data_IF_776385252859
#
_entry.id   IF_776385252859
#
_cell.length_a   1.000
_cell.length_b   1.000
_cell.length_c   1.000
_cell.angle_alpha   90.00
_cell.angle_beta   90.00
_cell.angle_gamma   90.00
#
_symmetry.space_group_name_H-M   'P 1'
#
loop_
_entity.id
_entity.type
_entity.pdbx_description
1 polymer ?
#
# COMPACT_ATOMS: atom_id res chain seq x y z
N UNK A 1 -36.03 -5.79 -31.04
CA UNK A 1 -34.81 -6.98 -31.99
C UNK A 1 -33.39 -6.36 -30.74
N UNK A 2 -32.78 -7.11 -29.73
CA UNK A 2 -32.25 -8.10 -29.56
C UNK A 2 -31.15 -8.26 -30.95
N UNK A 3 -29.82 -8.51 -31.00
CA UNK A 3 -29.25 -9.27 -30.00
C UNK A 3 -27.79 -8.19 -29.66
N UNK A 4 -27.11 -9.00 -28.27
CA UNK A 4 -26.81 -9.95 -27.15
C UNK A 4 -25.67 -10.85 -26.93
N UNK A 5 -24.78 -9.82 -26.19
CA UNK A 5 -23.42 -10.95 -26.32
C UNK A 5 -23.12 -10.16 -25.10
N UNK A 6 -23.12 -11.56 -24.23
CA UNK A 6 -22.24 -11.10 -22.69
C UNK A 6 -21.03 -11.98 -22.49
N UNK A 7 -20.23 -10.95 -21.74
CA UNK A 7 -18.70 -11.58 -21.43
C UNK A 7 -18.49 -12.28 -20.35
N UNK A 8 -18.10 -13.05 -20.19
CA UNK A 8 -18.01 -13.98 -18.80
C UNK A 8 -17.18 -13.68 -17.95
N UNK A 9 -18.20 -13.32 -16.39
CA UNK A 9 -17.25 -13.05 -15.14
C UNK A 9 -17.54 -14.34 -14.33
N UNK A 10 -16.92 -15.54 -14.77
CA UNK A 10 -17.05 -16.77 -13.88
C UNK A 10 -15.68 -17.16 -13.50
N UNK A 11 -14.78 -16.11 -13.79
CA UNK A 11 -12.95 -16.84 -13.70
C UNK A 11 -12.63 -16.32 -12.21
N UNK A 12 -13.11 -15.54 -11.23
CA UNK A 12 -12.12 -15.27 -10.41
C UNK A 12 -12.29 -15.63 -9.13
N UNK A 13 -13.63 -16.22 -8.90
CA UNK A 13 -13.63 -17.03 -7.45
C UNK A 13 -13.02 -18.24 -7.40
N UNK A 14 -12.12 -18.68 -8.15
CA UNK A 14 -11.67 -20.09 -8.18
C UNK A 14 -10.53 -19.99 -7.55
N UNK A 15 -9.62 -19.37 -7.01
CA UNK A 15 -8.26 -19.02 -6.25
C UNK A 15 -8.21 -19.11 -4.80
N UNK A 16 -9.66 -18.82 -4.08
CA UNK A 16 -9.12 -18.54 -2.65
C UNK A 16 -9.34 -19.62 -1.67
N UNK A 17 -9.70 -20.84 -2.15
CA UNK A 17 -9.92 -21.85 -1.46
C UNK A 17 -9.05 -23.08 -1.18
N UNK A 18 -7.77 -22.78 -1.98
CA UNK A 18 -6.73 -23.66 -1.91
C UNK A 18 -5.04 -23.34 -0.82
N UNK A 19 -5.70 -22.15 0.19
CA UNK A 19 -4.63 -22.37 0.95
C UNK A 19 -5.33 -22.36 2.70
N UNK A 20 -6.21 -22.24 2.86
CA UNK A 20 -7.47 -22.39 4.15
C UNK A 20 -6.81 -23.98 4.15
N UNK A 21 -6.27 -24.96 3.63
CA UNK A 21 -6.25 -26.60 3.73
C UNK A 21 -5.13 -27.22 4.74
N UNK A 22 -4.32 -26.24 4.54
CA UNK A 22 -3.14 -26.59 5.00
C UNK A 22 -2.50 -26.68 6.35
N UNK A 23 -3.04 -25.74 7.44
CA UNK A 23 -3.11 -25.66 8.76
C UNK A 23 -3.72 -26.05 9.45
N UNK A 24 -4.57 -27.16 9.55
CA UNK A 24 -5.20 -27.95 10.44
C UNK A 24 -4.46 -29.53 10.94
N UNK A 25 -3.19 -29.62 10.42
CA UNK A 25 -2.60 -30.95 10.32
C UNK A 25 -1.44 -31.58 11.21
N UNK A 26 -0.74 -30.32 12.07
CA UNK A 26 -0.07 -30.32 12.74
C UNK A 26 -0.18 -29.88 14.68
N UNK A 27 -1.33 -29.81 15.02
CA UNK A 27 -1.53 -29.57 16.49
C UNK A 27 -1.74 -31.05 17.42
N UNK A 28 -1.27 -32.18 16.84
CA UNK A 28 -1.71 -33.07 17.62
C UNK A 28 -0.78 -34.27 17.59
N UNK A 29 0.55 -33.97 18.26
CA UNK A 29 0.88 -34.82 19.34
C UNK A 29 2.71 -34.31 19.80
N UNK A 30 2.74 -34.52 21.02
CA UNK A 30 4.02 -34.05 22.03
C UNK A 30 3.29 -32.34 22.61
N UNK A 31 3.50 -32.09 24.39
CA UNK A 31 4.03 -33.22 25.04
C UNK A 31 4.23 -32.33 26.50
N UNK A 32 3.79 -32.77 27.49
CA UNK A 32 4.26 -32.17 28.99
C UNK A 32 5.34 -32.22 29.30
N UNK A 33 5.94 -31.21 29.78
CA UNK A 33 7.23 -30.97 29.86
C UNK A 33 8.15 -30.25 30.79
N UNK A 34 8.06 -29.63 31.86
CA UNK A 34 8.65 -29.07 33.00
C UNK A 34 9.48 -27.93 32.71
N UNK A 35 10.10 -27.42 33.69
CA UNK A 35 11.09 -26.17 34.10
C UNK A 35 10.54 -24.83 33.85
N UNK A 36 10.76 -23.52 33.84
CA UNK A 36 12.14 -23.35 34.99
C UNK A 36 12.24 -22.28 35.33
N UNK A 37 12.11 -21.06 36.04
CA UNK A 37 12.86 -19.56 36.05
C UNK A 37 13.27 -19.01 35.00
N UNK A 38 13.13 -17.85 34.95
CA UNK A 38 14.31 -16.60 34.91
C UNK A 38 13.65 -15.55 34.85
N UNK A 39 13.45 -14.74 35.55
CA UNK A 39 13.23 -12.91 36.33
C UNK A 39 14.75 -12.23 35.82
N UNK A 40 14.55 -11.05 35.17
CA UNK A 40 15.25 -10.26 35.15
C UNK A 40 17.01 -9.89 35.09
N UNK A 41 17.14 -9.62 33.97
CA UNK A 41 18.43 -9.07 33.70
C UNK A 41 18.69 -7.92 32.77
N UNK A 42 19.07 -6.85 33.45
CA UNK A 42 19.41 -5.50 32.70
C UNK A 42 20.07 -5.91 31.43
N UNK A 43 20.31 -5.10 30.40
CA UNK A 43 20.36 -4.91 29.38
C UNK A 43 20.57 -2.80 28.91
N UNK A 44 21.59 -2.38 29.17
CA UNK A 44 21.86 -0.99 29.02
C UNK A 44 21.94 -0.49 27.26
N UNK A 45 21.23 0.18 27.06
CA UNK A 45 21.25 0.76 25.82
C UNK A 45 22.32 1.71 25.48
N UNK A 46 23.30 1.94 24.77
CA UNK A 46 24.18 2.70 24.54
C UNK A 46 24.14 4.20 24.27
N UNK A 47 23.93 5.64 24.90
CA UNK A 47 23.69 6.77 24.85
C UNK A 47 25.00 7.07 23.94
N UNK A 48 25.39 7.24 22.26
CA UNK A 48 26.40 8.17 21.86
C UNK A 48 26.70 9.52 22.28
N UNK A 49 27.01 10.34 23.01
CA UNK A 49 26.70 11.62 23.38
C UNK A 49 28.06 12.20 23.31
N UNK A 50 28.50 13.08 22.12
CA UNK A 50 29.85 13.46 22.06
C UNK A 50 29.97 14.42 22.56
N UNK A 51 31.00 14.89 23.06
CA UNK A 51 32.08 15.71 24.21
C UNK A 51 31.96 17.25 23.34
N UNK A 52 31.67 18.65 24.13
CA UNK A 52 32.11 19.74 23.64
C UNK A 52 33.37 19.92 23.86
N UNK A 53 34.35 21.20 23.42
CA UNK A 53 35.50 21.16 23.31
C UNK A 53 35.74 22.89 23.74
N UNK A 54 36.12 23.15 24.78
CA UNK A 54 36.51 24.26 25.30
C UNK A 54 38.15 25.20 25.10
N UNK A 55 38.26 26.59 24.84
CA UNK A 55 39.49 27.28 24.69
C UNK A 55 40.44 26.90 23.70
N UNK A 56 41.06 27.71 22.99
CA UNK A 56 41.20 29.19 23.25
C UNK A 56 41.80 30.59 22.45
N UNK A 57 42.12 31.27 22.04
CA UNK A 57 41.57 32.33 23.21
C UNK A 57 41.10 33.93 22.22
N UNK A 58 41.65 34.79 22.75
CA UNK A 58 40.63 36.35 22.34
C UNK A 58 42.05 36.99 21.46
N UNK A 59 41.83 37.92 20.73
CA UNK A 59 42.13 39.41 20.69
C UNK A 59 41.71 40.36 19.68
N UNK A 60 40.94 41.20 19.50
CA UNK A 60 41.20 42.13 18.62
C UNK A 60 40.07 43.43 17.92
N UNK A 61 39.89 44.45 18.81
CA UNK A 61 40.04 45.75 18.69
C UNK A 61 38.44 46.66 18.44
N UNK A 62 38.08 46.72 19.64
CA UNK A 62 37.28 48.72 19.92
C UNK A 62 36.04 48.49 19.16
N UNK A 63 35.55 49.42 20.22
CA UNK A 63 34.04 49.92 19.69
C UNK A 63 34.14 51.55 18.99
N UNK A 64 32.64 51.70 18.56
CA UNK A 64 32.04 52.74 18.67
C UNK A 64 30.67 52.96 18.89
N UNK A 65 30.01 54.02 19.58
CA UNK A 65 28.64 53.85 20.14
C UNK A 65 28.00 54.28 19.39
N UNK A 66 26.78 54.48 19.48
CA UNK A 66 25.63 55.16 18.82
C UNK A 66 25.11 56.12 18.66
N UNK A 67 24.52 56.82 17.43
CA UNK A 67 23.66 57.93 17.73
C UNK A 67 22.58 57.50 17.01
N UNK A 68 21.24 57.89 17.83
CA UNK A 68 20.02 58.28 17.73
C UNK A 68 19.20 59.15 16.71
N UNK A 69 18.86 59.31 15.72
CA UNK A 69 18.43 60.24 15.09
C UNK A 69 17.47 59.95 13.92
N UNK A 70 16.07 59.96 14.63
CA UNK A 70 14.64 60.00 14.01
C UNK A 70 14.68 61.14 12.49
N UNK A 71 14.09 60.29 11.02
CA UNK A 71 14.71 61.28 10.86
C UNK A 71 13.94 61.69 9.57
N UNK A 72 13.03 61.18 9.38
CA UNK A 72 11.77 61.52 7.46
C UNK A 72 12.62 60.11 6.74
N UNK A 73 11.42 59.92 6.52
CA UNK A 73 11.18 58.72 5.02
C UNK A 73 11.06 59.55 3.87
N UNK A 74 11.73 59.32 2.88
CA UNK A 74 11.57 60.31 1.54
C UNK A 74 11.62 59.03 0.75
N UNK A 75 10.62 58.75 0.05
CA UNK A 75 10.56 57.54 -0.88
C UNK A 75 10.93 57.33 -1.97
N UNK A 76 12.66 57.16 -1.55
CA UNK A 76 13.82 56.43 -2.72
C UNK A 76 13.45 55.12 -3.30
N UNK A 77 11.61 54.74 -4.21
CA UNK A 77 11.60 54.16 -5.07
C UNK A 77 12.51 53.21 -5.37
N UNK A 78 13.09 51.55 -5.18
CA UNK A 78 14.30 51.51 -5.40
C UNK A 78 14.07 51.30 -6.69
N UNK A 79 14.59 51.29 -7.99
CA UNK A 79 14.76 51.01 -9.25
C UNK A 79 15.02 49.29 -9.05
N UNK A 80 14.08 48.55 -10.03
CA UNK A 80 14.42 47.44 -10.32
C UNK A 80 16.01 47.56 -11.05
N UNK A 81 16.59 46.21 -9.80
CA UNK A 81 18.25 45.67 -10.38
C UNK A 81 17.77 44.96 -11.64
N UNK A 82 18.36 45.35 -12.96
CA UNK A 82 18.97 44.72 -14.06
C UNK A 82 19.24 43.37 -13.63
N UNK A 83 18.82 41.97 -13.73
CA UNK A 83 19.32 40.95 -13.92
C UNK A 83 19.06 40.63 -12.37
N UNK A 84 17.86 40.16 -11.95
CA UNK A 84 17.96 38.98 -10.86
C UNK A 84 18.13 37.82 -11.77
N UNK A 85 19.51 37.08 -10.96
CA UNK A 85 19.41 36.14 -11.01
C UNK A 85 18.94 34.89 -11.12
N UNK A 86 18.32 34.32 -12.46
CA UNK A 86 17.17 33.48 -12.80
C UNK A 86 16.77 32.47 -11.78
N UNK A 87 15.83 32.77 -10.50
CA UNK A 87 16.15 32.11 -9.27
C UNK A 87 15.17 30.86 -9.35
N UNK A 88 16.32 29.85 -10.21
CA UNK A 88 15.20 28.38 -10.26
C UNK A 88 15.01 27.99 -9.04
N UNK A 89 13.38 27.71 -8.91
CA UNK A 89 12.55 27.70 -7.95
C UNK A 89 11.40 26.27 -8.84
N UNK A 90 11.90 25.08 -7.87
CA UNK A 90 10.74 24.36 -7.86
C UNK A 90 9.45 24.50 -7.12
N UNK A 91 8.09 24.42 -8.05
CA UNK A 91 7.03 24.15 -7.07
C UNK A 91 6.28 23.59 -7.04
N UNK A 92 5.65 23.40 -5.87
CA UNK A 92 4.57 21.74 -6.19
C UNK A 92 3.36 22.55 -4.82
N UNK A 93 2.09 21.92 -5.48
CA UNK A 93 0.85 21.52 -4.71
C UNK A 93 0.80 20.64 -4.70
N UNK A 94 -0.47 20.16 -3.96
CA UNK A 94 -1.44 19.49 -3.36
C UNK A 94 -2.71 20.06 -2.90
N UNK A 95 -3.52 19.53 -3.43
CA UNK A 95 -4.64 20.03 -2.95
C UNK A 95 -5.87 18.88 -3.09
N UNK A 96 -6.58 19.06 -1.72
CA UNK A 96 -8.07 17.91 -2.09
C UNK A 96 -8.96 18.84 -2.06
N UNK A 97 -10.15 18.42 -3.03
CA UNK A 97 -11.26 19.23 -2.95
C UNK A 97 -12.49 18.82 -3.34
N UNK A 98 -13.14 18.89 -2.28
CA UNK A 98 -14.49 17.72 -2.16
C UNK A 98 -15.52 19.13 -3.08
N UNK A 99 -16.36 17.96 -4.07
CA UNK A 99 -16.73 18.56 -5.62
C UNK A 99 -18.46 17.95 -5.86
N UNK A 100 -19.09 18.09 -6.09
CA UNK A 100 -20.80 17.54 -6.18
C UNK A 100 -20.41 17.02 -7.55
N UNK A 101 -19.73 16.98 -7.97
CA UNK A 101 -19.62 16.29 -9.75
C UNK A 101 -18.53 16.12 -10.00
N UNK A 102 -17.52 15.02 -9.82
CA UNK A 102 -15.74 14.89 -10.04
C UNK A 102 -15.80 15.25 -11.99
N UNK A 103 -16.86 14.73 -13.01
CA UNK A 103 -16.33 14.81 -13.84
C UNK A 103 -16.65 16.10 -14.54
N UNK A 104 -17.46 17.27 -13.69
CA UNK A 104 -17.51 18.74 -13.85
C UNK A 104 -16.23 19.14 -13.47
N UNK A 105 -15.38 18.82 -12.53
CA UNK A 105 -14.73 19.44 -11.66
C UNK A 105 -13.28 19.03 -12.36
N UNK A 106 -13.04 18.12 -13.15
CA UNK A 106 -11.92 16.79 -13.72
C UNK A 106 -11.74 18.18 -15.34
N UNK A 107 -13.18 18.37 -15.89
CA UNK A 107 -13.10 19.19 -16.94
C UNK A 107 -12.59 20.64 -16.71
N UNK A 108 -12.88 21.03 -15.49
CA UNK A 108 -12.80 22.35 -15.30
C UNK A 108 -11.10 22.58 -14.95
N UNK A 109 -10.88 21.70 -14.26
CA UNK A 109 -9.34 22.03 -13.84
C UNK A 109 -8.55 21.35 -14.97
N UNK A 110 -8.97 20.72 -15.88
CA UNK A 110 -7.89 20.48 -17.60
C UNK A 110 -7.88 21.83 -18.14
N UNK A 111 -9.70 22.85 -17.84
CA UNK A 111 -9.56 23.76 -18.81
C UNK A 111 -8.57 24.89 -18.11
N UNK A 112 -8.55 25.18 -16.79
CA UNK A 112 -7.82 25.63 -16.09
C UNK A 112 -6.49 25.65 -16.37
N UNK A 113 -5.82 24.44 -16.50
CA UNK A 113 -4.92 24.15 -16.52
C UNK A 113 -3.92 24.44 -17.97
N UNK A 114 -4.66 24.13 -19.25
CA UNK A 114 -4.65 24.19 -20.30
C UNK A 114 -5.04 25.55 -21.20
N UNK A 115 -5.91 26.28 -20.38
CA UNK A 115 -6.22 28.53 -20.69
C UNK A 115 -4.68 28.87 -20.06
N UNK A 116 -3.79 28.38 -19.08
CA UNK A 116 -2.89 29.00 -18.75
C UNK A 116 -1.76 28.14 -19.33
N UNK A 117 -1.76 27.91 -20.21
CA UNK A 117 -0.41 27.28 -21.12
C UNK A 117 -0.14 25.86 -20.51
N UNK A 118 -0.44 25.25 -19.45
CA UNK A 118 -0.23 24.07 -19.22
C UNK A 118 -0.72 23.03 -19.48
N UNK A 119 -0.51 21.47 -19.20
CA UNK A 119 -0.68 20.39 -19.46
C UNK A 119 -1.01 19.42 -18.18
N UNK A 120 -2.15 18.37 -18.72
CA UNK A 120 -2.77 17.89 -17.54
C UNK A 120 -1.53 16.59 -18.04
N UNK A 121 -0.94 16.09 -17.20
CA UNK A 121 0.34 15.14 -17.11
C UNK A 121 -0.01 13.92 -17.09
N UNK A 122 -0.82 13.51 -15.68
CA UNK A 122 -1.43 12.27 -15.39
C UNK A 122 -3.22 12.53 -14.91
N UNK A 123 -4.12 11.68 -15.34
CA UNK A 123 -5.66 11.76 -14.66
C UNK A 123 -5.77 10.23 -14.77
N UNK A 124 -5.94 9.92 -13.64
CA UNK A 124 -6.83 8.69 -13.13
C UNK A 124 -8.38 8.62 -12.32
N UNK A 125 -9.06 8.70 -13.17
CA UNK A 125 -10.45 8.60 -12.11
C UNK A 125 -11.23 6.88 -11.74
N UNK A 126 -11.84 6.55 -10.57
CA UNK A 126 -11.87 5.70 -9.91
C UNK A 126 -13.13 5.72 -9.99
N UNK A 127 -13.62 4.75 -10.02
CA UNK A 127 -15.51 4.61 -9.63
C UNK A 127 -15.60 3.60 -8.99
N UNK A 128 -16.34 4.56 -7.39
CA UNK A 128 -16.31 3.77 -6.31
C UNK A 128 -17.53 2.70 -6.03
N UNK A 129 -18.51 3.54 -6.63
CA UNK A 129 -19.90 2.44 -6.67
C UNK A 129 -20.44 3.36 -8.14
N UNK A 130 -21.77 3.13 -8.53
CA UNK A 130 -22.56 3.88 -9.81
C UNK A 130 -22.97 5.17 -9.05
N UNK A 131 -22.77 5.80 -8.31
CA UNK A 131 -22.47 7.57 -8.36
C UNK A 131 -21.37 8.13 -7.68
N UNK A 132 -20.50 7.49 -6.76
CA UNK A 132 -19.44 7.99 -6.60
C UNK A 132 -17.89 7.95 -7.26
N UNK A 133 -17.49 8.88 -7.85
CA UNK A 133 -16.08 9.08 -8.69
C UNK A 133 -14.75 9.66 -8.02
N UNK A 134 -13.81 8.72 -7.60
CA UNK A 134 -12.67 9.90 -7.26
C UNK A 134 -12.04 10.32 -8.39
N UNK A 135 -11.01 11.37 -8.55
CA UNK A 135 -10.25 11.60 -9.64
C UNK A 135 -9.22 12.06 -9.03
N UNK A 136 -7.70 11.97 -9.73
CA UNK A 136 -6.24 12.59 -9.02
C UNK A 136 -5.64 12.79 -9.96
N UNK A 137 -5.42 13.72 -10.46
CA UNK A 137 -5.34 14.59 -11.87
C UNK A 137 -3.53 15.23 -11.07
N UNK A 138 -2.68 15.38 -12.07
CA UNK A 138 -1.10 15.62 -12.04
C UNK A 138 -1.34 16.97 -12.71
N UNK A 139 -1.72 18.11 -12.78
CA UNK A 139 -1.10 18.81 -13.79
C UNK A 139 0.21 20.03 -13.80
N UNK A 140 0.36 20.19 -14.83
CA UNK A 140 1.92 21.17 -15.29
C UNK A 140 1.69 22.26 -15.59
N UNK A 141 1.93 23.36 -15.16
CA UNK A 141 1.86 24.51 -15.72
C UNK A 141 2.92 25.28 -14.90
N UNK A 142 3.26 26.51 -16.36
CA UNK A 142 4.04 27.59 -16.31
C UNK A 142 4.51 28.21 -15.02
N UNK A 143 5.25 28.93 -14.27
CA UNK A 143 5.59 29.36 -12.88
C UNK A 143 4.98 30.40 -12.49
N UNK A 144 4.45 31.26 -13.88
CA UNK A 144 4.23 32.59 -13.39
C UNK A 144 2.10 32.16 -13.76
N UNK A 145 1.78 31.43 -14.32
CA UNK A 145 0.19 31.42 -13.98
C UNK A 145 0.51 30.06 -12.45
N UNK A 146 1.63 29.46 -12.06
CA UNK A 146 1.25 28.67 -11.46
C UNK A 146 -0.07 29.10 -10.14
N UNK A 147 0.28 30.23 -10.03
CA UNK A 147 -0.77 31.12 -8.31
C UNK A 147 -2.19 31.39 -8.91
N UNK A 148 -2.09 31.57 -10.26
CA UNK A 148 -3.40 31.71 -10.38
C UNK A 148 -4.20 30.61 -10.47
N UNK A 149 -3.73 29.63 -11.18
CA UNK A 149 -4.92 28.19 -11.26
C UNK A 149 -5.08 27.72 -10.20
N UNK A 150 -4.03 27.92 -9.13
CA UNK A 150 -4.06 27.48 -7.97
C UNK A 150 -5.01 27.90 -6.97
N UNK A 151 -5.32 29.28 -7.56
CA UNK A 151 -6.88 29.91 -6.77
C UNK A 151 -7.85 29.33 -7.38
N UNK A 152 -8.18 29.43 -8.86
CA UNK A 152 -9.21 28.46 -9.57
C UNK A 152 -9.21 27.28 -9.07
N UNK A 153 -8.70 26.82 -8.67
CA UNK A 153 -8.93 25.02 -8.43
C UNK A 153 -9.40 24.61 -6.85
N UNK A 154 -8.87 25.95 -6.36
CA UNK A 154 -9.37 25.93 -4.81
C UNK A 154 -10.72 26.37 -4.79
N UNK A 155 -11.42 27.21 -5.46
CA UNK A 155 -12.51 27.78 -5.29
C UNK A 155 -13.50 26.89 -6.69
N UNK A 156 -13.41 25.67 -6.92
CA UNK A 156 -13.87 24.50 -7.55
C UNK A 156 -14.85 23.86 -7.06
N UNK A 157 -14.56 24.23 -5.44
CA UNK A 157 -15.49 23.27 -4.53
C UNK A 157 -15.41 23.71 -3.43
N UNK A 158 -15.61 22.45 -2.14
CA UNK A 158 -15.03 22.73 -1.01
C UNK A 158 -13.27 22.19 -0.71
N UNK A 159 -12.94 23.11 -0.23
CA UNK A 159 -11.03 22.76 0.18
C UNK A 159 -11.25 22.19 1.18
N UNK A 160 -10.63 20.55 1.22
CA UNK A 160 -10.40 19.74 2.24
C UNK A 160 -8.80 19.99 3.15
N UNK A 161 -7.98 20.10 2.07
CA UNK A 161 -6.50 20.34 2.46
C UNK A 161 -6.02 21.24 1.34
N UNK A 162 -4.72 21.81 1.42
CA UNK A 162 -3.91 22.77 0.76
C UNK A 162 -2.37 22.81 1.17
N UNK A 163 -1.51 21.64 0.65
CA UNK A 163 -0.10 22.18 0.80
C UNK A 163 0.56 22.35 -0.49
N UNK A 164 1.43 23.60 -0.31
CA UNK A 164 2.12 24.48 -1.07
C UNK A 164 3.74 24.35 -0.76
N UNK A 165 4.55 24.05 -1.37
CA UNK A 165 5.84 24.29 -1.55
C UNK A 165 6.61 24.98 -2.30
N UNK A 166 8.17 25.52 -1.86
CA UNK A 166 8.65 26.28 -3.07
C UNK A 166 10.05 25.88 -2.70
N UNK A 167 10.95 25.26 -3.73
CA UNK A 167 12.02 25.15 -3.15
C UNK A 167 12.92 25.89 -3.90
N UNK A 168 14.06 26.26 -3.67
CA UNK A 168 15.22 27.29 -4.19
C UNK A 168 16.18 25.75 -5.14
N UNK A 169 16.39 25.80 -6.25
CA UNK A 169 17.79 25.00 -6.90
C UNK A 169 18.44 26.00 -7.31
N UNK A 170 18.52 26.76 -7.07
CA UNK A 170 19.83 27.38 -8.51
C UNK A 170 21.21 27.34 -8.33
N UNK A 171 21.73 26.87 -6.75
CA UNK A 171 22.86 26.08 -6.44
C UNK A 171 23.22 24.73 -7.17
N UNK A 172 21.76 23.99 -7.19
CA UNK A 172 22.42 22.82 -8.17
C UNK A 172 22.14 22.93 -9.46
N UNK A 173 21.34 23.73 -10.00
CA UNK A 173 21.43 24.07 -11.78
C UNK A 173 22.87 24.65 -11.83
N UNK A 174 23.70 24.95 -10.96
CA UNK A 174 24.78 25.76 -11.39
C UNK A 174 26.18 25.19 -10.95
N UNK A 175 26.09 23.78 -9.86
CA UNK A 175 26.81 23.13 -9.93
C UNK A 175 26.44 21.98 -10.98
N UNK A 176 25.18 21.32 -11.51
CA UNK A 176 25.29 20.26 -12.06
C UNK A 176 25.66 20.80 -13.88
N UNK A 177 25.69 22.65 -13.84
CA UNK A 177 26.24 23.23 -15.06
C UNK A 177 27.65 22.71 -15.21
N UNK A 178 28.34 23.42 -14.30
CA UNK A 178 29.56 23.37 -13.71
C UNK A 178 30.46 22.15 -14.05
N UNK A 179 29.69 20.57 -13.57
CA UNK A 179 30.15 19.81 -13.77
C UNK A 179 30.12 18.87 -15.25
N UNK A 180 28.86 19.77 -15.91
CA UNK A 180 28.77 19.19 -17.70
C UNK A 180 29.75 19.88 -18.29
N UNK A 181 30.05 21.06 -17.59
CA UNK A 181 31.40 21.61 -18.58
C UNK A 181 32.75 20.90 -18.05
N UNK A 182 32.62 20.91 -17.07
CA UNK A 182 34.41 19.83 -16.88
C UNK A 182 34.19 18.14 -17.43
N UNK A 183 32.98 18.01 -17.73
CA UNK A 183 32.78 16.32 -17.84
C UNK A 183 32.78 16.44 -19.35
N UNK A 184 32.53 17.44 -20.05
CA UNK A 184 32.73 17.64 -21.38
C UNK A 184 34.24 17.89 -21.79
N UNK A 185 34.88 18.91 -21.48
CA UNK A 185 36.15 19.51 -21.21
C UNK A 185 37.11 17.36 -21.20
N UNK A 186 36.69 17.12 -20.25
CA UNK A 186 37.29 15.72 -20.10
C UNK A 186 37.00 14.51 -21.29
N UNK A 187 36.22 14.63 -21.54
CA UNK A 187 35.52 13.82 -23.19
C UNK A 187 36.26 14.23 -23.83
N UNK A 188 36.38 15.88 -24.13
CA UNK A 188 36.98 16.07 -25.29
C UNK A 188 38.44 15.78 -25.43
N UNK A 189 39.28 15.48 -23.80
CA UNK A 189 40.85 15.38 -23.84
C UNK A 189 40.86 13.47 -23.76
N UNK A 190 40.25 12.89 -23.56
CA UNK A 190 40.00 11.40 -24.20
C UNK A 190 40.00 11.57 -25.17
N UNK A 191 39.64 11.79 -25.69
CA UNK A 191 39.86 11.89 -27.14
C UNK A 191 40.83 11.84 -28.04
N UNK A 192 40.80 13.45 -27.88
CA UNK A 192 42.92 13.98 -28.33
C UNK A 192 43.94 12.90 -27.74
N UNK A 193 43.34 12.60 -26.82
CA UNK A 193 44.85 11.33 -26.32
C UNK A 193 44.70 9.91 -27.22
N UNK A 194 43.58 9.27 -27.51
CA UNK A 194 43.02 8.62 -28.27
C UNK A 194 43.68 8.54 -29.66
N UNK A 195 43.41 9.85 -30.40
CA UNK A 195 43.99 9.78 -31.48
C UNK A 195 45.75 10.61 -31.30
N UNK A 196 46.23 10.26 -30.55
CA UNK A 196 47.93 10.30 -30.58
C UNK A 196 48.49 8.91 -30.00
N UNK A 197 47.31 8.16 -29.39
CA UNK A 197 47.53 6.85 -29.32
C UNK A 197 48.24 5.62 -30.22
N UNK A 198 49.31 5.32 -29.85
CA UNK A 198 50.02 4.10 -31.23
C UNK A 198 49.99 3.11 -30.23
N UNK A 199 49.62 2.65 -29.04
CA UNK A 199 49.48 1.28 -28.60
C UNK A 199 48.08 0.65 -28.62
N UNK A 200 47.96 -0.63 -29.11
CA UNK A 200 46.35 -0.92 -28.80
C UNK A 200 46.14 -1.18 -27.09
N UNK A 201 46.84 -1.32 -26.47
CA UNK A 201 46.79 -1.36 -25.17
C UNK A 201 45.80 -0.25 -24.75
N UNK A 202 46.54 0.85 -25.10
CA UNK A 202 46.28 2.22 -24.74
C UNK A 202 44.96 2.78 -25.10
N UNK A 203 44.82 2.56 -26.31
CA UNK A 203 43.48 2.57 -26.91
C UNK A 203 42.35 1.96 -26.34
N UNK A 204 42.27 0.30 -26.00
CA UNK A 204 41.37 -0.40 -25.50
C UNK A 204 41.21 0.43 -23.60
N UNK A 205 42.18 0.85 -23.04
CA UNK A 205 42.24 1.71 -21.86
C UNK A 205 40.93 2.82 -22.04
N UNK A 206 41.75 4.10 -23.11
CA UNK A 206 41.22 4.79 -23.51
C UNK A 206 39.76 4.77 -23.62
N UNK A 207 39.29 3.85 -24.13
CA UNK A 207 38.07 3.59 -24.97
C UNK A 207 37.07 3.08 -23.47
N UNK A 208 37.45 2.18 -22.78
CA UNK A 208 36.77 2.30 -21.06
C UNK A 208 36.76 3.67 -20.79
N UNK A 209 37.72 4.27 -20.23
CA UNK A 209 37.64 6.05 -19.78
C UNK A 209 36.52 6.67 -20.64
N UNK A 210 37.05 6.85 -21.78
CA UNK A 210 35.61 7.36 -22.79
C UNK A 210 34.40 7.12 -22.96
N UNK A 211 34.21 5.90 -22.72
CA UNK A 211 32.73 5.12 -22.25
C UNK A 211 32.36 5.46 -20.83
N UNK A 212 33.20 5.50 -20.28
CA UNK A 212 32.88 5.92 -18.54
C UNK A 212 32.61 7.12 -18.51
N UNK A 213 32.77 8.37 -19.30
CA UNK A 213 32.80 9.70 -18.81
C UNK A 213 31.52 9.89 -19.94
N UNK A 214 31.52 9.36 -20.99
CA UNK A 214 30.30 9.64 -21.41
C UNK A 214 28.57 9.50 -20.65
N UNK A 215 28.88 8.30 -20.08
CA UNK A 215 27.80 7.53 -19.09
C UNK A 215 27.77 8.62 -17.87
N UNK A 216 28.50 9.21 -17.58
CA UNK A 216 28.50 10.44 -16.71
C UNK A 216 28.00 11.61 -16.97
N UNK A 217 28.60 12.49 -18.16
CA UNK A 217 28.06 13.15 -18.95
C UNK A 217 26.33 13.12 -19.09
N UNK A 218 26.30 12.17 -19.96
CA UNK A 218 24.96 11.80 -20.08
C UNK A 218 23.96 11.80 -18.87
N UNK A 219 24.25 10.97 -17.76
CA UNK A 219 23.63 11.10 -16.47
C UNK A 219 23.40 12.85 -15.74
N UNK A 220 24.26 13.30 -16.07
CA UNK A 220 24.49 14.97 -15.75
C UNK A 220 23.20 15.59 -16.44
N UNK A 221 23.29 15.31 -17.99
CA UNK A 221 22.70 15.88 -18.94
C UNK A 221 21.31 15.38 -18.34
N UNK A 222 20.66 14.27 -17.82
CA UNK A 222 19.20 14.13 -17.94
C UNK A 222 19.03 14.46 -16.34
N UNK A 223 19.77 14.98 -15.54
CA UNK A 223 19.25 15.81 -14.43
C UNK A 223 19.54 17.24 -14.75
N UNK A 224 20.45 17.61 -15.82
CA UNK A 224 19.81 19.12 -16.16
C UNK A 224 18.52 19.13 -16.81
N UNK A 225 18.16 18.29 -17.41
CA UNK A 225 16.50 18.61 -18.10
C UNK A 225 15.70 18.03 -17.06
N UNK A 226 15.66 17.31 -16.09
CA UNK A 226 14.94 16.97 -14.82
C UNK A 226 14.66 18.70 -13.72
N UNK A 227 16.01 19.00 -13.85
CA UNK A 227 15.87 20.31 -13.22
C UNK A 227 14.94 21.45 -14.00
N UNK A 228 15.33 21.56 -15.32
CA UNK A 228 14.82 22.61 -15.57
C UNK A 228 13.54 22.22 -16.33
N UNK A 229 12.53 21.33 -16.28
CA UNK A 229 11.31 20.55 -16.43
C UNK A 229 10.78 21.38 -15.10
N UNK A 230 11.48 20.60 -14.04
CA UNK A 230 10.44 21.54 -12.57
C UNK A 230 10.62 22.54 -11.66
N UNK A 231 11.33 23.75 -12.95
CA UNK A 231 11.73 24.94 -12.85
C UNK A 231 11.15 25.75 -13.58
N UNK A 232 10.63 25.22 -15.06
CA UNK A 232 10.03 26.06 -15.77
C UNK A 232 8.45 25.30 -15.80
N UNK A 233 8.42 24.58 -14.92
CA UNK A 233 6.44 23.79 -14.80
C UNK A 233 6.70 23.53 -13.49
N UNK A 234 5.75 23.92 -12.85
CA UNK A 234 5.20 23.92 -11.81
C UNK A 234 4.47 22.26 -11.65
N UNK A 235 4.26 21.60 -10.29
CA UNK A 235 3.35 20.39 -10.62
C UNK A 235 2.30 20.73 -9.54
N UNK A 236 1.09 20.40 -9.94
CA UNK A 236 -0.40 20.90 -8.86
C UNK A 236 -0.94 18.93 -9.03
N UNK A 237 -0.93 18.31 -7.90
CA UNK A 237 -1.64 17.37 -7.43
C UNK A 237 -2.90 17.88 -7.21
N UNK A 238 -4.26 17.11 -7.74
CA UNK A 238 -5.48 17.44 -7.20
C UNK A 238 -5.75 16.38 -7.42
N UNK A 239 -6.32 16.04 -6.31
CA UNK A 239 -7.57 14.72 -5.53
C UNK A 239 -8.71 15.58 -5.40
N UNK A 240 -9.68 15.06 -6.47
CA UNK A 240 -11.28 15.13 -6.36
C UNK A 240 -12.19 14.54 -5.53
N UNK A 241 -12.31 14.63 -4.44
CA UNK A 241 -13.43 13.87 -4.12
C UNK A 241 -14.86 14.25 -3.48
N UNK A 242 -16.01 12.87 -3.99
CA UNK A 242 -17.65 13.38 -3.37
C UNK A 242 -17.69 14.53 -2.95
N UNK A 243 -18.44 15.21 -2.04
CA UNK A 243 -19.25 15.04 -0.60
C UNK A 243 -19.00 13.72 0.01
N UNK A 244 -18.57 13.27 1.14
CA UNK A 244 -18.79 12.73 1.97
C UNK A 244 -20.15 12.26 2.17
N UNK A 245 -20.70 10.73 1.74
CA UNK A 245 -22.40 10.65 2.24
C UNK A 245 -21.85 10.49 3.84
N UNK A 246 -22.56 10.65 4.60
CA UNK A 246 -22.77 10.49 5.90
C UNK A 246 -22.43 8.88 5.86
N UNK A 247 -21.28 8.68 6.60
CA UNK A 247 -20.49 7.36 5.66
C UNK A 247 -21.31 5.90 7.13
N UNK A 248 -21.71 5.10 6.13
CA UNK A 248 -22.46 3.72 6.63
C UNK A 248 -21.24 3.08 7.11
N UNK A 249 -20.26 3.96 8.05
CA UNK A 249 -19.50 3.12 8.49
C UNK A 249 -19.86 2.74 10.04
N UNK A 250 -21.56 2.45 9.87
CA UNK A 250 -22.49 2.41 11.43
C UNK A 250 -22.99 3.30 11.52
N UNK A 251 -24.08 3.58 11.11
CA UNK A 251 -25.04 3.65 12.10
C UNK A 251 -24.75 2.38 13.82
N UNK A 252 -24.28 3.01 14.58
CA UNK A 252 -24.53 2.43 15.30
C UNK A 252 -26.14 2.94 15.89
N UNK A 253 -26.73 2.58 15.11
CA UNK A 253 -28.16 2.61 15.29
C UNK A 253 -28.51 1.87 16.66
N UNK A 254 -28.68 2.55 18.08
CA UNK A 254 -28.56 2.12 19.43
C UNK A 254 -29.58 0.92 19.31
N UNK A 255 -29.33 0.15 19.41
CA UNK A 255 -30.16 -1.71 18.40
C UNK A 255 -31.10 -1.59 19.22
N UNK A 256 -32.45 -1.30 18.30
CA UNK A 256 -33.72 -1.15 18.83
C UNK A 256 -34.16 -2.40 19.71
N UNK A 257 -34.70 -2.22 20.23
CA UNK A 257 -35.62 -3.58 21.08
C UNK A 257 -36.18 -4.96 19.98
N UNK A 258 -36.58 -4.26 18.41
CA UNK A 258 -37.02 -4.77 17.61
C UNK A 258 -35.47 -5.84 16.61
N UNK A 259 -34.56 -4.69 16.66
CA UNK A 259 -33.61 -5.25 15.66
C UNK A 259 -32.50 -6.23 17.01
N UNK A 260 -32.39 -6.40 18.39
CA UNK A 260 -31.89 -6.82 19.15
C UNK A 260 -32.85 -8.07 19.25
N UNK A 261 -34.55 -7.97 19.00
CA UNK A 261 -34.88 -9.28 18.97
C UNK A 261 -35.03 -10.44 17.20
N UNK A 262 -34.75 -9.18 16.46
CA UNK A 262 -34.21 -9.92 15.15
C UNK A 262 -32.88 -10.97 14.75
N UNK A 263 -31.54 -10.11 15.53
CA UNK A 263 -30.71 -10.49 15.62
C UNK A 263 -30.50 -11.96 16.79
N UNK A 264 -31.53 -11.94 17.49
CA UNK A 264 -31.60 -12.83 18.60
C UNK A 264 -32.35 -14.21 17.88
N UNK A 265 -33.16 -13.56 16.87
CA UNK A 265 -33.56 -14.85 15.96
C UNK A 265 -32.82 -15.51 14.70
N UNK A 266 -31.93 -14.57 14.41
CA UNK A 266 -31.01 -15.39 13.34
C UNK A 266 -30.04 -16.09 13.99
N UNK A 267 -29.56 -15.41 15.39
CA UNK A 267 -28.93 -16.85 16.21
C UNK A 267 -29.51 -17.92 16.94
N UNK A 268 -30.47 -17.72 17.15
CA UNK A 268 -31.55 -18.97 17.13
C UNK A 268 -32.13 -19.63 15.86
N UNK A 269 -31.84 -19.49 14.54
CA UNK A 269 -32.20 -20.05 13.10
C UNK A 269 -30.31 -20.61 13.22
N UNK A 270 -29.53 -20.09 13.49
CA UNK A 270 -28.16 -20.36 12.97
C UNK A 270 -27.85 -21.61 14.12
N UNK A 271 -28.45 -21.42 15.41
CA UNK A 271 -28.59 -22.58 16.35
C UNK A 271 -28.65 -23.46 15.88
N UNK A 272 -29.88 -23.86 15.10
CA UNK A 272 -31.18 -24.24 14.64
C UNK A 272 -30.22 -25.49 13.43
N UNK A 273 -29.89 -24.46 12.67
CA UNK A 273 -28.74 -24.83 11.47
C UNK A 273 -28.28 -26.08 11.77
N UNK A 274 -27.12 -25.24 12.79
CA UNK A 274 -26.01 -26.14 13.03
C UNK A 274 -26.15 -27.52 13.47
N UNK A 275 -27.06 -27.51 14.21
CA UNK A 275 -27.93 -28.81 15.09
C UNK A 275 -28.55 -29.40 14.11
N UNK A 276 -28.93 -29.15 12.95
CA UNK A 276 -29.68 -30.16 11.16
C UNK A 276 -28.07 -30.36 10.86
N UNK A 277 -26.91 -29.86 10.71
CA UNK A 277 -26.15 -30.09 10.15
C UNK A 277 -25.45 -31.25 11.08
N UNK A 278 -25.53 -31.13 12.30
CA UNK A 278 -24.66 -31.79 13.31
C UNK A 278 -25.16 -33.78 13.14
N UNK A 279 -26.77 -33.24 12.78
CA UNK A 279 -27.60 -34.67 12.81
C UNK A 279 -27.21 -35.45 11.87
N UNK A 280 -27.22 -34.39 10.73
CA UNK A 280 -26.77 -34.85 9.00
C UNK A 280 -25.40 -35.65 9.18
N UNK A 281 -24.82 -35.30 9.70
CA UNK A 281 -23.22 -35.45 9.92
C UNK A 281 -23.45 -36.76 10.94
N UNK A 282 -23.76 -36.59 11.62
CA UNK A 282 -24.23 -37.90 12.51
C UNK A 282 -24.69 -39.33 11.79
N UNK A 283 -25.75 -39.68 11.21
CA UNK A 283 -26.61 -39.99 10.18
C UNK A 283 -25.44 -41.14 9.57
N UNK A 284 -24.35 -41.08 8.96
CA UNK A 284 -23.67 -42.35 8.60
C UNK A 284 -23.28 -43.38 9.59
N UNK A 285 -22.73 -42.30 10.38
CA UNK A 285 -22.08 -43.05 11.40
C UNK A 285 -23.49 -43.91 12.45
N UNK A 286 -24.13 -43.87 12.58
CA UNK A 286 -25.33 -44.09 13.23
C UNK A 286 -25.77 -45.32 12.28
N UNK A 287 -26.05 -45.01 10.70
CA UNK A 287 -26.04 -46.17 9.78
C UNK A 287 -25.04 -47.15 9.68
N UNK A 288 -23.79 -47.14 10.01
CA UNK A 288 -22.47 -48.18 9.88
C UNK A 288 -22.68 -48.91 11.65
N UNK A 289 -22.93 -48.19 12.60
CA UNK A 289 -23.23 -48.51 13.85
C UNK A 289 -24.16 -49.64 14.10
N UNK A 290 -25.63 -49.23 13.57
CA UNK A 290 -26.24 -50.07 13.57
C UNK A 290 -25.75 -51.11 12.74
N UNK A 291 -25.69 -50.81 11.92
CA UNK A 291 -24.95 -52.24 10.75
C UNK A 291 -24.55 -53.42 11.42
N UNK A 292 -22.89 -52.73 11.93
CA UNK A 292 -22.61 -53.62 13.03
C UNK A 292 -22.81 -54.28 14.31
N UNK A 293 -23.79 -53.55 14.63
CA UNK A 293 -24.43 -54.54 15.97
C UNK A 293 -25.51 -55.61 15.14
N UNK A 294 -26.23 -55.01 14.09
CA UNK A 294 -26.79 -56.45 13.04
C UNK A 294 -26.08 -57.46 13.04
N UNK A 295 -24.73 -57.36 12.24
CA UNK A 295 -23.92 -57.74 11.97
C UNK A 295 -23.23 -58.75 13.05
N UNK A 296 -22.98 -58.36 14.27
CA UNK A 296 -22.54 -58.67 15.47
C UNK A 296 -23.06 -59.84 16.26
N UNK A 297 -25.07 -59.53 16.14
CA UNK A 297 -25.91 -60.23 16.64
C UNK A 297 -25.77 -61.52 15.50
N UNK A 298 -26.03 -61.38 14.27
CA UNK A 298 -26.24 -62.43 13.43
C UNK A 298 -24.75 -63.58 13.68
N UNK A 299 -23.71 -63.14 13.89
CA UNK A 299 -22.78 -63.95 14.15
C UNK A 299 -22.39 -64.52 15.66
N UNK A 300 -23.15 -63.81 16.49
CA UNK A 300 -23.09 -64.24 17.72
C UNK A 300 -24.62 -65.08 17.85
N UNK A 301 -25.59 -65.54 17.08
CA UNK A 301 -26.55 -66.33 16.84
C UNK A 301 -25.87 -67.69 15.90
N UNK A 302 -25.00 -67.21 15.13
CA UNK A 302 -24.54 -68.14 14.08
C UNK A 302 -23.14 -69.23 14.68
N UNK A 303 -22.34 -68.40 15.86
CA UNK A 303 -21.45 -69.06 16.96
C UNK A 303 -21.84 -69.84 18.00
N UNK A 304 -23.10 -69.04 18.45
CA UNK A 304 -24.07 -70.26 19.46
C UNK A 304 -24.64 -71.50 18.94
N UNK A 305 -25.29 -71.15 17.26
CA UNK A 305 -25.91 -72.89 17.02
C UNK A 305 -24.77 -73.35 16.39
N UNK A 306 -23.45 -72.60 15.93
CA UNK A 306 -21.99 -73.91 15.92
C UNK A 306 -21.70 -74.21 17.10
N UNK A 307 -22.03 -73.58 18.23
CA UNK A 307 -21.52 -74.26 19.43
C UNK A 307 -22.46 -75.69 20.17
N UNK A 308 -23.95 -75.33 19.61
CA UNK A 308 -24.84 -76.16 19.94
C UNK A 308 -24.81 -77.42 19.04
N UNK A 309 -24.63 -77.29 17.97
CA UNK A 309 -24.26 -78.45 16.79
C UNK A 309 -22.86 -79.63 17.27
N UNK A 310 -21.93 -78.66 17.78
CA UNK A 310 -20.69 -79.03 17.99
C UNK A 310 -21.43 -80.19 19.61
N UNK A 311 -21.94 -79.67 20.73
CA UNK A 311 -22.42 -80.29 21.73
C UNK A 311 -23.48 -81.43 21.51
N UNK A 312 -24.49 -81.23 20.35
CA UNK A 312 -25.66 -82.39 19.35
C UNK A 312 -24.63 -83.66 19.13
N UNK A 313 -23.29 -83.63 18.86
CA UNK A 313 -22.39 -84.55 18.04
C UNK A 313 -21.54 -85.71 19.24
N UNK A 314 -21.66 -84.83 20.38
CA UNK A 314 -21.39 -85.21 21.54
C UNK A 314 -21.72 -85.48 22.25
N UNK A 315 -22.82 -86.34 22.42
CA UNK A 315 -23.87 -87.12 23.52
C UNK A 315 -25.16 -88.31 23.04
N UNK A 316 -24.72 -89.43 23.47
CA UNK A 316 -25.49 -90.73 23.18
C UNK A 316 -27.03 -90.32 23.46
N UNK A 317 -27.61 -91.12 23.01
CA UNK A 317 -29.58 -91.45 23.19
C UNK A 317 -29.41 -92.48 24.37
N UNK A 318 -31.19 -92.26 25.15
CA UNK A 318 -31.83 -93.04 25.59
C UNK A 318 -32.18 -91.79 26.69
N UNK A 319 -33.01 -92.22 27.31
CA UNK A 319 -34.45 -93.33 27.31
C UNK A 319 -35.75 -92.66 27.92
N UNK A 320 -37.13 -93.31 27.42
CA UNK A 320 -38.23 -93.62 28.10
C UNK A 320 -39.03 -92.81 29.33
N UNK A 321 -40.28 -92.72 29.46
CA UNK A 321 -40.87 -92.68 30.03
C UNK A 321 -42.15 -91.88 30.58
N UNK A 322 -43.53 -92.28 30.32
CA UNK A 322 -44.49 -91.44 30.92
C UNK A 322 -44.51 -91.65 32.66
N UNK A 323 -46.22 -91.93 32.79
CA UNK A 323 -47.24 -91.24 32.17
C UNK A 323 -48.40 -90.84 33.17
N UNK A 324 -49.44 -90.75 32.67
CA UNK A 324 -50.79 -90.75 33.58
C UNK A 324 -50.59 -89.29 34.38
N UNK A 325 -52.49 -89.27 35.26
CA UNK A 325 -53.34 -89.42 34.52
C UNK A 325 -54.21 -88.55 35.62
N UNK A 326 -55.70 -88.72 35.62
CA UNK A 326 -56.64 -88.59 37.09
C UNK A 326 -57.78 -90.12 36.80
#
# INVERSE_FOLDING_TARGET
MCVGSGIDRSFVRGRAVLVAGALGLLLAVGGCGASGDSSGSDAKAADGKSAPREGFADEGGAAASGERADGKASGRKAAPKPGAAATHVIRTAALSVEVRSVPKAVAAARAAAEGAGGLVASENTERLDDTYETSHLVLRVPQERFGEVLRELSGSGKLRSRTSNAKDVTDQVVDVESRISTQRASVARVRELMDEAEKISDVVALEGELSSRQSDLESLLAQQASLKDRTSLATITLDLTPPDAPDEDGEEDDPGFLDALGGGWDAFVTMLRWIAVAFGAAFPFLLTGVLAVVVWRVLRKRRAARRAAVALAARPAGREGGPAAS
#
